data_IF_862160261720
#
_entry.id   IF_862160261720
#
_cell.length_a   1.000
_cell.length_b   1.000
_cell.length_c   1.000
_cell.angle_alpha   90.00
_cell.angle_beta   90.00
_cell.angle_gamma   90.00
#
_symmetry.space_group_name_H-M   'P 1'
#
loop_
_entity.id
_entity.type
_entity.pdbx_description
1 polymer ?
#
# COMPACT_ATOMS: atom_id res chain seq x y z
N UNK A 1 -9.61 -14.34 2.15
CA UNK A 1 -8.34 -14.15 3.23
C UNK A 1 -7.28 -13.30 2.85
N UNK A 2 -6.01 -12.93 3.44
CA UNK A 2 -4.97 -12.70 3.09
C UNK A 2 -3.80 -13.61 3.12
N UNK A 3 -2.58 -13.87 2.44
CA UNK A 3 -1.56 -14.58 2.25
C UNK A 3 -0.74 -13.65 2.58
N UNK A 4 0.14 -13.94 3.35
CA UNK A 4 1.72 -13.05 3.67
C UNK A 4 2.88 -14.20 3.10
N UNK A 5 3.53 -13.79 2.52
CA UNK A 5 5.03 -14.45 1.58
C UNK A 5 5.67 -13.52 1.93
N UNK A 6 6.90 -14.12 2.39
CA UNK A 6 8.37 -13.05 2.98
C UNK A 6 9.31 -13.58 0.96
N UNK A 7 9.84 -13.09 0.82
CA UNK A 7 10.64 -12.86 -0.36
C UNK A 7 11.45 -11.86 -0.56
N UNK A 8 12.89 -12.25 -1.33
CA UNK A 8 13.70 -11.35 -1.10
C UNK A 8 13.60 -9.85 -1.97
N UNK A 9 12.80 -9.59 -2.92
CA UNK A 9 12.51 -8.76 -4.15
C UNK A 9 11.13 -8.85 -3.98
N UNK A 10 9.92 -8.32 -3.22
CA UNK A 10 8.24 -8.76 -3.49
C UNK A 10 8.15 -7.60 -4.64
N UNK A 11 8.82 -6.23 -4.96
CA UNK A 11 8.47 -5.47 -6.21
C UNK A 11 8.54 -6.59 -7.37
N UNK A 12 9.96 -6.83 -7.83
CA UNK A 12 10.16 -7.91 -9.06
C UNK A 12 8.64 -8.99 -9.07
N UNK A 13 8.46 -9.45 -8.08
CA UNK A 13 7.97 -10.79 -7.68
C UNK A 13 6.37 -10.47 -8.32
N UNK A 14 5.64 -9.22 -7.88
CA UNK A 14 4.40 -8.77 -8.21
C UNK A 14 4.61 -8.42 -9.37
N UNK A 15 5.66 -7.97 -10.66
CA UNK A 15 5.57 -7.15 -11.86
C UNK A 15 6.00 -8.41 -12.09
N UNK A 16 6.56 -9.83 -11.83
CA UNK A 16 6.54 -11.24 -12.61
C UNK A 16 5.08 -11.60 -12.22
N UNK A 17 4.47 -11.60 -11.73
CA UNK A 17 3.10 -12.03 -11.43
C UNK A 17 2.19 -11.54 -12.26
N UNK A 18 2.32 -10.00 -12.58
CA UNK A 18 1.54 -9.28 -13.29
C UNK A 18 1.71 -9.22 -14.87
N UNK A 19 2.60 -9.93 -15.30
CA UNK A 19 2.84 -10.36 -16.60
C UNK A 19 2.66 -11.80 -17.09
N UNK A 20 2.58 -12.68 -15.92
CA UNK A 20 2.10 -13.90 -15.91
C UNK A 20 0.76 -13.65 -16.10
N UNK A 21 -0.29 -12.79 -15.67
CA UNK A 21 -1.44 -12.72 -15.21
C UNK A 21 -1.94 -12.21 -16.87
N UNK A 22 -1.49 -11.42 -17.47
CA UNK A 22 -1.92 -11.47 -18.74
C UNK A 22 -2.34 -12.57 -19.90
N UNK A 23 -1.25 -13.49 -19.86
CA UNK A 23 -1.53 -14.33 -20.39
C UNK A 23 -2.40 -15.61 -20.21
N UNK A 24 -2.45 -15.87 -18.72
CA UNK A 24 -2.46 -17.03 -17.20
C UNK A 24 -3.46 -16.97 -16.39
N UNK A 25 -4.76 -16.34 -16.89
CA UNK A 25 -5.54 -15.86 -15.72
C UNK A 25 -6.33 -16.83 -15.11
N UNK A 26 -6.56 -17.50 -15.42
CA UNK A 26 -7.05 -19.10 -14.81
C UNK A 26 -6.24 -19.37 -13.23
N UNK A 27 -4.87 -18.80 -13.71
CA UNK A 27 -3.87 -19.25 -12.18
C UNK A 27 -4.48 -18.49 -11.21
N UNK A 28 -5.28 -17.32 -11.10
CA UNK A 28 -5.39 -16.48 -10.30
C UNK A 28 -6.63 -16.34 -9.88
N UNK A 29 -7.30 -17.45 -10.37
CA UNK A 29 -8.58 -17.70 -10.17
C UNK A 29 -9.42 -17.70 -9.11
N UNK A 30 -8.61 -17.73 -7.44
CA UNK A 30 -8.61 -17.44 -6.51
C UNK A 30 -8.02 -16.45 -5.33
N UNK A 31 -7.41 -15.25 -6.22
CA UNK A 31 -6.35 -14.31 -5.51
C UNK A 31 -7.14 -13.22 -6.20
N UNK A 32 -6.85 -11.94 -5.43
CA UNK A 32 -7.80 -10.83 -6.26
C UNK A 32 -6.73 -9.59 -6.38
N UNK A 33 -5.87 -9.61 -5.33
CA UNK A 33 -4.70 -8.22 -5.07
C UNK A 33 -3.41 -8.92 -4.52
N UNK A 34 -2.21 -8.66 -5.24
CA UNK A 34 -0.93 -8.57 -5.18
C UNK A 34 -0.51 -7.25 -4.74
N UNK A 35 0.37 -6.77 -3.13
CA UNK A 35 0.91 -5.88 -3.10
C UNK A 35 2.01 -5.85 -2.35
N UNK A 36 3.39 -5.12 -3.49
CA UNK A 36 4.29 -5.49 -2.35
C UNK A 36 4.46 -4.61 -1.28
N UNK A 37 4.92 -5.00 0.01
CA UNK A 37 5.77 -4.54 0.82
C UNK A 37 6.95 -3.59 1.72
N UNK A 38 7.03 -2.76 1.61
CA UNK A 38 7.99 -1.88 1.80
C UNK A 38 9.03 -2.04 3.53
N UNK A 39 7.55 -2.26 4.42
CA UNK A 39 7.85 -1.74 5.55
C UNK A 39 6.47 -2.39 6.58
N UNK A 40 7.31 -3.87 7.54
CA UNK A 40 6.05 -3.85 8.65
C UNK A 40 6.26 -3.09 9.52
N UNK A 41 4.81 -2.69 10.33
CA UNK A 41 5.37 -2.29 11.78
C UNK A 41 4.05 -2.63 12.06
N UNK A 42 3.77 -2.22 13.56
CA UNK A 42 2.97 -2.63 14.47
C UNK A 42 1.81 -1.41 14.39
N UNK A 43 0.63 -2.23 14.16
CA UNK A 43 -0.70 -1.04 13.65
C UNK A 43 -1.24 -0.19 14.87
N UNK A 44 -0.27 0.40 15.50
CA UNK A 44 -0.25 1.88 16.14
C UNK A 44 0.24 3.10 15.42
N UNK A 45 -0.68 4.31 15.47
CA UNK A 45 -0.97 5.38 14.79
C UNK A 45 0.66 6.09 14.67
N UNK A 46 1.20 5.62 15.69
CA UNK A 46 2.49 6.52 16.38
C UNK A 46 3.62 5.71 15.33
N UNK A 47 3.64 4.12 15.01
CA UNK A 47 4.57 3.85 14.30
C UNK A 47 4.32 3.93 13.03
N UNK A 48 2.86 4.02 12.22
CA UNK A 48 2.87 3.71 11.07
C UNK A 48 3.14 5.04 10.22
N UNK A 49 3.12 5.98 11.04
CA UNK A 49 3.15 7.67 11.18
C UNK A 49 4.73 7.32 10.67
N UNK A 50 5.35 7.03 11.44
CA UNK A 50 6.99 7.26 11.39
C UNK A 50 7.51 6.27 9.99
N UNK A 51 7.20 4.84 10.05
CA UNK A 51 7.13 4.25 8.59
C UNK A 51 6.90 5.42 7.20
N UNK A 52 5.37 6.04 7.00
CA UNK A 52 4.95 6.81 5.95
C UNK A 52 6.15 7.93 5.90
N UNK A 53 6.32 8.80 6.83
CA UNK A 53 7.26 9.51 7.21
C UNK A 53 8.51 9.26 6.63
N UNK A 54 9.02 8.03 6.58
CA UNK A 54 10.18 8.17 5.74
C UNK A 54 10.15 7.73 4.73
N UNK A 55 9.23 7.25 3.95
CA UNK A 55 8.76 7.16 2.46
C UNK A 55 8.20 8.83 1.42
N UNK A 56 8.02 9.64 2.06
CA UNK A 56 7.62 11.03 2.40
C UNK A 56 8.66 11.84 1.13
N UNK A 57 10.35 11.73 1.41
CA UNK A 57 11.03 11.97 0.84
C UNK A 57 11.17 11.81 -0.66
N UNK A 58 10.87 10.24 -1.01
CA UNK A 58 10.60 9.74 -2.10
C UNK A 58 9.37 10.38 -3.15
N UNK A 59 8.74 10.87 -2.35
CA UNK A 59 7.40 12.00 -3.41
C UNK A 59 8.13 13.13 -4.00
N UNK A 60 8.15 13.57 -4.65
CA UNK A 60 8.81 15.10 -4.92
C UNK A 60 7.32 15.79 -4.95
N UNK A 61 7.60 17.45 -4.66
CA UNK A 61 6.75 18.22 -4.35
C UNK A 61 5.50 18.60 -5.31
N UNK A 62 5.92 18.38 -6.77
CA UNK A 62 4.84 18.29 -7.96
C UNK A 62 3.97 17.16 -8.13
N UNK A 63 4.44 15.92 -7.73
CA UNK A 63 3.72 14.76 -7.97
C UNK A 63 2.62 14.45 -7.02
N UNK A 64 1.43 13.87 -8.02
CA UNK A 64 0.19 13.56 -7.52
C UNK A 64 0.27 12.45 -6.80
N UNK A 65 -0.24 12.72 -5.14
CA UNK A 65 -0.32 11.29 -4.51
C UNK A 65 -1.51 11.20 -4.01
N UNK A 66 -1.87 9.91 -3.48
CA UNK A 66 -2.77 9.65 -2.60
C UNK A 66 -2.24 8.47 -1.46
N UNK A 67 -3.21 8.33 -0.61
CA UNK A 67 -3.34 7.24 0.87
C UNK A 67 -4.44 6.61 0.16
N UNK A 68 -4.30 5.29 0.29
CA UNK A 68 -4.90 3.86 0.33
C UNK A 68 -4.76 3.52 1.23
N UNK A 69 -5.58 3.34 1.91
CA UNK A 69 -5.73 2.90 3.23
C UNK A 69 -6.46 1.13 3.35
N UNK A 70 -5.88 -0.11 3.35
CA UNK A 70 -7.09 -1.40 3.67
C UNK A 70 -7.05 -1.75 5.08
N UNK A 71 -8.02 -1.88 5.92
CA UNK A 71 -7.85 -2.77 7.47
C UNK A 71 -8.79 -4.10 7.35
N UNK A 72 -8.11 -4.88 8.32
CA UNK A 72 -8.42 -6.34 8.23
C UNK A 72 -8.01 -6.31 9.75
N UNK A 73 -9.49 -7.15 10.65
CA UNK A 73 -8.84 -7.43 12.00
C UNK A 73 -8.88 -6.37 12.76
N UNK A 74 -8.93 -5.25 12.55
CA UNK A 74 -8.65 -4.14 13.06
C UNK A 74 -10.06 -2.78 13.63
N UNK A 75 -10.34 -2.91 15.22
CA UNK A 75 -11.47 -2.36 15.36
C UNK A 75 -10.80 -1.10 15.68
N UNK A 76 -9.69 -0.60 16.16
CA UNK A 76 -9.39 0.38 16.93
C UNK A 76 -9.65 1.82 16.36
N UNK A 77 -9.61 2.40 15.13
CA UNK A 77 -10.15 3.66 14.49
C UNK A 77 -10.65 3.13 13.25
N UNK A 78 -11.57 4.37 12.83
CA UNK A 78 -12.31 4.17 11.46
C UNK A 78 -11.22 4.11 10.29
N UNK A 79 -12.05 4.39 9.38
CA UNK A 79 -11.32 4.53 8.25
C UNK A 79 -11.25 6.03 7.71
N UNK A 80 -11.88 6.96 8.05
CA UNK A 80 -11.75 8.52 7.85
C UNK A 80 -10.88 8.75 9.23
N UNK A 81 -10.98 8.15 10.06
CA UNK A 81 -9.70 8.29 11.69
C UNK A 81 -8.35 8.07 11.21
N UNK A 82 -8.50 6.76 10.54
CA UNK A 82 -7.03 6.30 10.01
C UNK A 82 -6.58 7.37 8.87
N UNK A 83 -7.06 7.83 7.85
CA UNK A 83 -6.43 8.69 6.90
C UNK A 83 -6.03 9.49 7.39
N UNK A 84 -7.00 10.74 8.89
CA UNK A 84 -6.62 12.17 9.10
C UNK A 84 -5.31 11.71 9.79
N UNK A 85 -5.06 10.53 10.48
CA UNK A 85 -4.14 10.77 11.39
C UNK A 85 -2.78 10.24 10.62
N UNK A 86 -2.90 9.61 9.58
CA UNK A 86 -2.03 9.11 8.59
C UNK A 86 -1.45 10.08 7.90
N UNK A 87 -2.32 11.12 7.39
CA UNK A 87 -1.96 12.14 6.19
C UNK A 87 -1.20 13.24 6.87
N UNK A 88 -1.33 13.50 8.50
CA UNK A 88 -0.73 14.66 8.93
C UNK A 88 0.68 14.56 8.88
N UNK A 89 1.40 13.79 8.82
CA UNK A 89 2.89 13.53 8.95
C UNK A 89 3.55 13.80 6.88
N UNK A 90 2.38 14.10 6.29
CA UNK A 90 2.68 14.30 4.67
C UNK A 90 2.37 15.51 4.15
N UNK A 91 3.65 16.32 4.00
CA UNK A 91 3.81 17.71 3.90
C UNK A 91 3.67 17.93 2.65
N UNK A 92 3.34 17.02 1.39
CA UNK A 92 3.16 16.97 0.33
C UNK A 92 1.64 17.38 -0.04
N UNK A 93 1.03 18.88 -1.15
CA UNK A 93 0.06 19.13 -1.19
C UNK A 93 -0.68 19.12 -2.50
N UNK A 94 0.03 18.24 -3.15
CA UNK A 94 -0.67 17.75 -5.01
C UNK A 94 -1.01 16.57 -4.36
N UNK A 95 -2.50 16.84 -4.29
CA UNK A 95 -3.38 14.96 -3.93
C UNK A 95 -4.51 14.95 -5.19
N UNK A 96 -4.17 14.16 -5.79
CA UNK A 96 -5.38 13.65 -6.41
C UNK A 96 -5.77 11.86 -6.21
N UNK A 97 -6.67 11.93 -5.79
CA UNK A 97 -7.08 10.66 -5.69
C UNK A 97 -7.77 9.56 -6.99
N UNK A 98 -7.53 10.59 -7.87
CA UNK A 98 -8.28 9.31 -9.29
C UNK A 98 -6.84 9.14 -9.97
N UNK A 99 -6.62 10.18 -10.07
CA UNK A 99 -4.46 9.63 -11.15
C UNK A 99 -3.44 10.11 -10.01
N UNK A 100 -3.02 9.24 -9.62
CA UNK A 100 -2.09 9.82 -8.63
C UNK A 100 -0.46 9.47 -9.44
N UNK A 101 0.55 9.53 -8.83
CA UNK A 101 1.65 9.67 -9.36
C UNK A 101 2.32 8.85 -8.76
N UNK A 102 1.89 8.77 -7.25
CA UNK A 102 2.47 8.42 -5.93
C UNK A 102 1.01 7.90 -4.85
N UNK A 103 1.42 6.33 -4.52
CA UNK A 103 0.49 5.39 -3.74
C UNK A 103 1.13 5.58 -2.38
N UNK A 104 0.39 5.88 -1.13
CA UNK A 104 1.18 5.53 -0.20
C UNK A 104 0.10 4.42 1.01
N UNK A 105 0.24 3.34 0.00
CA UNK A 105 -0.61 1.97 0.57
C UNK A 105 -0.46 1.63 2.12
N UNK A 106 -1.46 1.17 2.60
CA UNK A 106 -1.42 1.16 3.96
C UNK A 106 -2.20 -0.23 4.20
N UNK A 107 -1.58 -1.13 4.32
CA UNK A 107 -2.56 -2.71 4.62
C UNK A 107 -2.44 -3.30 6.20
N UNK A 108 -3.40 -2.50 7.09
CA UNK A 108 -3.51 -2.93 7.90
C UNK A 108 -4.18 -4.73 8.58
N UNK A 109 -3.06 -5.35 8.89
CA UNK A 109 -3.87 -6.42 9.58
C UNK A 109 -3.65 -7.44 10.57
N UNK A 110 -4.75 -7.24 11.86
CA UNK A 110 -4.37 -7.31 13.24
C UNK A 110 -3.79 -6.36 13.68
N UNK A 111 -2.62 -6.81 14.45
CA UNK A 111 -1.72 -5.61 15.25
C UNK A 111 -0.44 -5.35 14.37
N UNK A 112 -0.62 -5.58 13.27
CA UNK A 112 0.58 -5.10 12.19
C UNK A 112 -0.37 -4.54 11.20
N UNK A 113 0.53 -3.20 10.42
CA UNK A 113 0.51 -2.52 9.32
C UNK A 113 1.95 -2.91 7.72
N UNK A 114 1.40 -3.28 6.33
CA UNK A 114 2.47 -3.40 5.96
C UNK A 114 2.07 -1.77 5.31
N UNK A 115 3.59 -0.89 4.87
CA UNK A 115 3.31 0.08 4.40
C UNK A 115 4.15 -0.07 3.17
N UNK A 116 3.89 0.87 2.16
CA UNK A 116 4.51 1.05 0.87
C UNK A 116 4.33 2.28 0.32
N UNK A 117 5.27 2.92 -0.66
CA UNK A 117 5.40 3.96 -1.19
C UNK A 117 4.98 3.60 -3.03
N UNK A 118 3.80 3.07 -3.62
CA UNK A 118 4.05 2.56 -4.61
C UNK A 118 3.65 3.74 -6.01
N UNK A 119 3.90 3.00 -7.17
CA UNK A 119 3.41 3.66 -8.68
C UNK A 119 2.17 2.88 -9.01
N UNK A 120 1.21 3.67 -9.54
CA UNK A 120 0.32 2.68 -10.11
C UNK A 120 0.16 1.67 -10.86
N UNK A 121 1.39 1.45 -11.30
CA UNK A 121 1.40 -0.17 -12.29
C UNK A 121 2.49 -1.20 -11.35
N UNK A 122 3.05 -1.10 -9.86
CA UNK A 122 3.73 -1.67 -9.00
C UNK A 122 2.74 -2.43 -8.37
N UNK A 123 1.18 -2.50 -7.95
CA UNK A 123 0.46 -3.71 -7.75
C UNK A 123 -0.17 -4.52 -8.67
N UNK A 124 -0.79 -4.98 -8.48
CA UNK A 124 -1.66 -6.32 -9.30
C UNK A 124 -2.97 -6.06 -8.62
N UNK A 125 -3.79 -5.69 -9.49
CA UNK A 125 -5.59 -6.33 -9.09
C UNK A 125 -5.80 -7.14 -10.16
N UNK A 126 -6.26 -8.24 -9.51
CA UNK A 126 -6.62 -9.24 -10.82
C UNK A 126 -8.18 -9.01 -10.96
N UNK A 127 -8.49 -8.43 -12.12
CA UNK A 127 -10.26 -7.71 -12.36
C UNK A 127 -10.65 -8.36 -13.29
#
# INVERSE_FOLDING_TARGET
GIFLVDVAKPREVVKKLKEISKNNRELFGKTYRYIPIDKWVKSEISDMQKAIKSLVPKIKKNEKWMMDVEKRYYDKHDYKELIIKLTDVVDRKEIDLKKPEKIIKVEIVGKNAGISLLEPDEFLIVS
#
